data_IF_805180383331
#
_entry.id   IF_805180383331
#
_cell.length_a   1.000
_cell.length_b   1.000
_cell.length_c   1.000
_cell.angle_alpha   90.00
_cell.angle_beta   90.00
_cell.angle_gamma   90.00
#
_symmetry.space_group_name_H-M   'P 1'
#
loop_
_entity.id
_entity.type
_entity.pdbx_description
1 polymer ?
#
# COMPACT_ATOMS: atom_id res chain seq x y z
N UNK A 1 14.02 -7.63 4.18
CA UNK A 1 15.13 -7.97 3.92
C UNK A 1 15.13 -9.64 3.89
N UNK A 2 15.74 -10.05 2.55
CA UNK A 2 15.47 -11.09 2.30
C UNK A 2 16.31 -12.57 2.89
N UNK A 3 16.29 -13.27 3.90
CA UNK A 3 16.97 -14.40 4.75
C UNK A 3 17.01 -15.59 3.63
N UNK A 4 17.73 -16.06 3.05
CA UNK A 4 18.10 -17.36 2.49
C UNK A 4 18.61 -18.41 3.42
N UNK A 5 17.58 -19.03 3.97
CA UNK A 5 17.78 -20.29 4.55
C UNK A 5 18.79 -21.22 4.13
N UNK A 6 20.05 -21.87 4.62
CA UNK A 6 21.91 -22.13 4.62
C UNK A 6 21.81 -23.74 3.84
N UNK A 7 20.40 -24.18 3.66
CA UNK A 7 20.22 -25.53 3.57
C UNK A 7 19.00 -26.01 1.90
N UNK A 8 19.13 -26.67 0.74
CA UNK A 8 18.56 -27.19 -0.28
C UNK A 8 17.34 -26.47 -0.51
N UNK A 9 16.65 -25.68 0.33
CA UNK A 9 15.45 -25.09 -0.35
C UNK A 9 15.97 -23.45 -1.07
N UNK A 10 15.38 -23.24 -1.93
CA UNK A 10 15.42 -22.29 -2.95
C UNK A 10 14.22 -21.64 -2.89
N UNK A 11 13.30 -21.10 -1.97
CA UNK A 11 12.82 -20.67 -0.91
C UNK A 11 13.39 -19.68 -0.30
N UNK A 12 12.52 -18.67 0.21
CA UNK A 12 12.89 -16.89 0.76
C UNK A 12 12.09 -17.28 2.09
N UNK A 13 12.28 -16.56 2.76
CA UNK A 13 11.44 -15.80 4.12
C UNK A 13 11.70 -14.11 3.69
N UNK A 14 10.82 -13.40 3.49
CA UNK A 14 10.26 -11.89 4.11
C UNK A 14 10.41 -11.48 5.21
N UNK A 15 10.50 -10.77 5.66
CA UNK A 15 10.35 -10.20 6.72
C UNK A 15 10.23 -8.69 6.42
N UNK A 16 9.33 -7.79 7.60
CA UNK A 16 9.07 -6.37 7.22
C UNK A 16 8.26 -5.37 8.27
N UNK A 17 8.54 -4.55 8.14
CA UNK A 17 8.52 -3.65 9.17
C UNK A 17 6.83 -2.35 8.50
N UNK A 18 6.00 -2.47 8.96
CA UNK A 18 5.42 -1.12 8.32
C UNK A 18 4.54 0.00 9.39
N UNK A 19 4.69 1.44 9.09
CA UNK A 19 4.35 2.50 9.98
C UNK A 19 3.42 3.21 8.85
N UNK A 20 2.36 3.19 9.27
CA UNK A 20 1.53 4.08 8.79
C UNK A 20 0.89 5.41 9.59
N UNK A 21 0.66 6.55 9.64
CA UNK A 21 -0.08 7.89 10.30
C UNK A 21 -0.79 8.61 9.48
N UNK A 22 -1.97 8.53 9.75
CA UNK A 22 -3.11 9.11 9.08
C UNK A 22 -3.43 10.12 9.95
N UNK A 23 -3.81 11.51 9.72
CA UNK A 23 -4.49 12.67 9.81
C UNK A 23 -5.85 13.41 9.24
N UNK A 24 -7.47 13.53 9.56
CA UNK A 24 -8.00 14.07 8.83
C UNK A 24 -8.87 15.15 9.55
N UNK A 25 -9.43 16.63 9.16
CA UNK A 25 -10.01 17.02 9.65
C UNK A 25 -9.66 18.19 10.67
N UNK A 26 -10.26 18.88 11.28
CA UNK A 26 -10.31 19.33 12.01
C UNK A 26 -9.81 18.94 13.84
N UNK A 27 -11.22 18.27 14.03
CA UNK A 27 -10.59 17.21 14.94
C UNK A 27 -9.18 16.32 15.06
N UNK A 28 -8.57 16.40 14.34
CA UNK A 28 -7.34 15.24 14.05
C UNK A 28 -7.88 13.81 13.79
N UNK A 29 -8.80 13.71 13.67
CA UNK A 29 -9.74 12.23 13.44
C UNK A 29 -8.31 11.64 12.31
N UNK A 30 -8.12 10.14 13.05
CA UNK A 30 -7.28 9.39 12.25
C UNK A 30 -6.08 8.41 13.08
N UNK A 31 -5.76 7.43 12.38
CA UNK A 31 -4.81 6.39 12.78
C UNK A 31 -3.63 6.43 12.98
N UNK A 32 -2.89 5.87 14.04
CA UNK A 32 -1.01 5.18 13.74
C UNK A 32 -1.40 3.61 13.94
N UNK A 33 -0.12 2.97 13.17
CA UNK A 33 -0.39 2.00 12.84
C UNK A 33 1.04 1.09 12.61
N UNK A 34 1.27 -0.01 13.80
CA UNK A 34 2.38 -0.36 13.66
C UNK A 34 1.89 -2.00 12.94
N UNK A 35 2.56 -2.35 11.93
CA UNK A 35 2.81 -3.59 11.67
C UNK A 35 4.43 -4.80 11.56
N UNK A 36 4.44 -5.78 12.15
CA UNK A 36 5.28 -6.67 11.57
C UNK A 36 4.56 -7.43 11.05
N UNK A 37 5.56 -8.00 9.92
CA UNK A 37 4.93 -8.61 8.56
C UNK A 37 6.48 -10.12 8.66
N UNK A 38 5.73 -11.18 8.33
CA UNK A 38 6.25 -11.87 7.76
C UNK A 38 5.85 -13.00 6.49
N UNK A 39 6.49 -13.22 6.05
CA UNK A 39 5.76 -14.34 4.48
C UNK A 39 7.34 -15.16 4.08
N UNK A 40 6.75 -16.39 3.74
CA UNK A 40 7.54 -17.85 3.08
C UNK A 40 7.49 -17.34 1.27
N UNK A 41 8.28 -17.69 0.59
CA UNK A 41 8.01 -17.11 -0.47
C UNK A 41 8.97 -18.36 -1.22
N UNK A 42 7.72 -19.64 -2.26
CA UNK A 42 7.92 -20.76 -2.55
C UNK A 42 8.59 -19.95 -4.30
N UNK A 43 9.48 -20.56 -4.62
CA UNK A 43 9.87 -20.46 -5.74
C UNK A 43 9.60 -21.73 -6.75
N UNK A 44 8.29 -21.58 -7.12
CA UNK A 44 7.62 -22.76 -7.79
C UNK A 44 8.87 -22.97 -9.36
N UNK A 45 9.35 -22.39 -9.87
CA UNK A 45 10.18 -22.60 -10.92
C UNK A 45 11.79 -22.12 -10.95
N UNK A 46 12.66 -22.65 -11.47
CA UNK A 46 13.62 -23.06 -10.74
C UNK A 46 14.91 -21.44 -11.06
N UNK A 47 14.30 -20.92 -12.38
CA UNK A 47 14.74 -20.12 -12.52
C UNK A 47 14.15 -18.65 -11.98
N UNK A 48 13.39 -18.54 -10.84
CA UNK A 48 12.19 -18.25 -10.27
C UNK A 48 11.57 -17.07 -10.70
N UNK A 49 10.95 -17.60 -12.25
CA UNK A 49 9.89 -16.90 -13.09
C UNK A 49 8.94 -17.27 -12.62
N UNK A 50 8.57 -18.36 -11.51
CA UNK A 50 7.45 -18.30 -10.92
C UNK A 50 7.61 -18.46 -9.57
N UNK A 51 7.04 -17.22 -8.59
CA UNK A 51 6.84 -17.44 -7.58
C UNK A 51 5.58 -17.31 -6.69
N UNK A 52 5.04 -17.88 -5.24
CA UNK A 52 3.93 -17.57 -4.63
C UNK A 52 4.64 -17.65 -3.60
N UNK A 53 3.51 -16.60 -2.59
CA UNK A 53 4.09 -16.42 -1.29
C UNK A 53 2.82 -16.42 -0.59
N UNK A 54 2.97 -17.40 1.15
CA UNK A 54 1.89 -16.71 1.43
C UNK A 54 2.57 -15.93 3.13
N UNK A 55 1.96 -14.83 3.47
CA UNK A 55 2.26 -13.73 4.76
C UNK A 55 1.20 -13.75 5.44
N UNK A 56 1.73 -12.88 6.94
CA UNK A 56 0.94 -12.51 7.71
C UNK A 56 1.54 -11.21 8.73
N UNK A 57 0.86 -10.65 9.08
CA UNK A 57 1.07 -9.40 9.83
C UNK A 57 0.69 -9.33 11.02
N UNK A 58 0.94 -8.90 12.06
CA UNK A 58 0.24 -8.74 13.44
C UNK A 58 1.24 -6.81 13.78
N UNK A 59 -0.31 -6.42 14.28
CA UNK A 59 -0.13 -5.28 14.34
C UNK A 59 -1.32 -4.31 15.06
N UNK A 60 0.00 -3.56 16.08
CA UNK A 60 -0.90 -2.30 16.84
C UNK A 60 -1.44 -1.13 16.28
N UNK A 61 -2.84 -0.82 16.62
CA UNK A 61 -3.36 0.01 15.88
C UNK A 61 -4.15 1.11 16.71
N UNK A 62 -4.21 2.57 16.76
CA UNK A 62 -4.62 3.34 17.41
C UNK A 62 -4.81 4.43 17.16
N UNK A 63 -6.56 4.14 17.33
CA UNK A 63 -7.65 5.11 16.29
C UNK A 63 -7.90 6.55 17.34
N UNK A 64 -8.23 7.88 17.05
CA UNK A 64 -8.77 8.51 17.87
C UNK A 64 -8.91 10.10 17.09
N UNK A 65 -9.67 10.83 17.89
CA UNK A 65 -10.13 12.42 17.38
C UNK A 65 -9.95 13.45 18.36
N UNK A 66 -9.47 14.40 18.40
CA UNK A 66 -9.21 15.69 19.40
C UNK A 66 -10.79 16.29 19.48
N UNK A 67 -11.23 16.29 20.55
CA UNK A 67 -12.49 16.11 21.24
C UNK A 67 -12.70 17.91 21.28
N UNK A 68 -11.53 18.76 22.12
CA UNK A 68 -11.65 20.20 22.27
C UNK A 68 -11.11 20.92 21.06
N UNK A 69 -11.37 19.84 19.30
CA UNK A 69 -11.33 20.77 18.55
C UNK A 69 -12.95 20.53 17.39
N UNK A 70 -13.63 19.78 17.89
CA UNK A 70 -14.85 19.53 17.64
C UNK A 70 -15.69 20.55 17.89
N UNK A 71 -17.03 20.91 17.32
CA UNK A 71 -17.37 22.47 17.28
C UNK A 71 -19.12 21.31 17.17
N UNK A 72 -20.09 21.61 17.94
CA UNK A 72 -21.37 21.33 17.32
C UNK A 72 -22.43 22.11 17.70
N UNK A 73 -23.94 21.79 16.96
CA UNK A 73 -24.85 22.78 16.66
C UNK A 73 -25.37 23.02 18.16
N UNK A 74 -25.55 22.49 18.87
CA UNK A 74 -26.11 22.79 20.65
C UNK A 74 -25.15 23.84 21.16
N UNK A 75 -23.98 24.17 20.32
CA UNK A 75 -23.32 25.06 20.55
C UNK A 75 -23.41 26.57 19.98
N UNK A 76 -24.41 26.53 19.24
CA UNK A 76 -25.03 27.99 18.64
C UNK A 76 -26.31 28.36 19.73
N UNK A 77 -25.71 29.82 19.78
CA UNK A 77 -26.10 30.71 21.18
C UNK A 77 -27.81 31.23 20.30
N UNK A 78 -28.34 31.02 18.99
CA UNK A 78 -29.28 31.55 18.15
C UNK A 78 -28.36 32.71 17.52
N UNK A 79 -27.33 33.55 17.70
CA UNK A 79 -26.61 34.44 16.82
C UNK A 79 -25.39 34.20 16.48
N UNK A 80 -24.69 33.29 17.40
CA UNK A 80 -23.04 33.06 17.22
C UNK A 80 -23.15 31.80 17.78
N UNK A 81 -21.88 31.42 17.26
CA UNK A 81 -20.77 30.18 17.67
C UNK A 81 -20.54 30.60 19.40
N UNK A 82 -20.90 29.77 20.05
CA UNK A 82 -20.53 30.03 21.55
C UNK A 82 -19.35 28.70 22.34
N UNK A 83 -18.45 28.82 22.51
CA UNK A 83 -17.74 27.71 23.05
C UNK A 83 -18.15 27.18 24.53
N UNK A 84 -18.61 27.91 25.10
CA UNK A 84 -19.00 27.94 26.55
C UNK A 84 -20.10 27.49 26.91
N UNK A 85 -20.97 26.57 25.64
CA UNK A 85 -22.34 26.55 25.78
C UNK A 85 -21.10 25.03 25.35
N UNK A 86 -22.73 23.57 26.48
CA UNK A 86 -22.46 22.09 26.13
C UNK A 86 -22.50 21.98 25.34
N UNK A 87 -21.42 20.92 24.79
CA UNK A 87 -21.70 20.26 23.74
C UNK A 87 -22.98 19.47 23.23
N UNK A 88 -23.72 18.48 24.81
CA UNK A 88 -24.75 17.63 24.38
C UNK A 88 -24.26 15.91 24.11
N UNK A 89 -22.67 16.01 23.34
CA UNK A 89 -22.41 14.63 23.36
C UNK A 89 -21.20 14.45 23.99
N UNK A 90 -21.44 12.96 24.19
CA UNK A 90 -20.38 12.12 25.61
C UNK A 90 -19.95 11.05 24.59
N UNK A 91 -18.41 11.06 25.12
CA UNK A 91 -17.53 9.96 24.34
C UNK A 91 -17.40 9.21 25.62
N UNK A 92 -17.13 8.22 25.38
CA UNK A 92 -16.99 7.09 26.78
C UNK A 92 -15.15 7.17 26.57
N UNK A 93 -14.83 7.37 25.35
CA UNK A 93 -13.43 7.23 25.01
C UNK A 93 -13.02 8.13 23.49
N UNK A 94 -11.97 9.40 23.80
CA UNK A 94 -11.58 9.53 22.43
C UNK A 94 -10.68 8.90 21.52
N UNK A 95 -10.28 7.73 21.87
CA UNK A 95 -8.94 7.35 21.32
C UNK A 95 -9.29 5.60 21.78
N UNK A 96 -8.90 4.97 20.69
CA UNK A 96 -9.21 3.41 21.20
C UNK A 96 -8.12 3.00 20.44
N UNK A 97 -7.18 1.72 21.18
CA UNK A 97 -5.97 1.22 20.52
C UNK A 97 -6.45 -0.47 20.47
N UNK A 98 -6.03 -1.46 19.61
CA UNK A 98 -6.54 -2.80 19.23
C UNK A 98 -5.29 -3.43 18.66
N UNK A 99 -5.11 -4.56 18.95
CA UNK A 99 -4.12 -5.11 17.74
C UNK A 99 -5.02 -6.27 16.78
N UNK A 100 -4.44 -5.72 15.53
CA UNK A 100 -5.15 -6.39 14.60
C UNK A 100 -3.77 -7.75 13.60
N UNK A 101 -4.58 -8.68 13.00
CA UNK A 101 -4.18 -9.49 12.27
C UNK A 101 -4.62 -9.87 11.08
N UNK A 102 -3.65 -9.63 10.04
CA UNK A 102 -3.87 -9.76 8.75
C UNK A 102 -3.06 -10.99 7.83
N UNK A 103 -3.98 -11.68 7.07
CA UNK A 103 -3.22 -12.56 6.03
C UNK A 103 -3.11 -12.34 4.75
N UNK A 104 -2.24 -13.10 3.54
CA UNK A 104 -2.50 -12.89 2.61
C UNK A 104 -1.71 -13.47 1.66
N UNK A 105 -1.98 -13.95 -0.03
CA UNK A 105 -1.03 -14.43 -0.72
C UNK A 105 -0.72 -13.65 -1.92
N UNK A 106 0.42 -13.59 -2.60
CA UNK A 106 0.53 -13.41 -3.88
C UNK A 106 1.39 -14.27 -4.71
N UNK A 107 1.52 -14.32 -5.40
CA UNK A 107 1.52 -15.16 -6.96
C UNK A 107 2.55 -13.79 -8.20
N UNK A 108 4.06 -14.06 -8.13
CA UNK A 108 4.89 -13.52 -8.98
C UNK A 108 4.40 -14.52 -9.93
N UNK A 109 4.50 -13.76 -11.49
CA UNK A 109 5.04 -14.55 -12.74
C UNK A 109 5.38 -14.30 -14.07
N UNK A 110 6.81 -13.84 -14.01
CA UNK A 110 7.76 -13.40 -15.40
C UNK A 110 7.55 -14.29 -16.61
N UNK A 111 7.03 -14.06 -17.30
CA UNK A 111 6.51 -15.01 -18.29
C UNK A 111 7.94 -14.95 -19.53
N UNK A 112 8.40 -13.75 -19.72
CA UNK A 112 9.25 -13.04 -20.13
C UNK A 112 9.98 -11.97 -20.15
N UNK A 113 11.33 -11.64 -20.46
CA UNK A 113 11.95 -10.48 -19.28
C UNK A 113 10.66 -9.31 -19.16
N UNK A 114 10.03 -9.11 -20.23
CA UNK A 114 9.00 -8.29 -20.19
C UNK A 114 7.77 -8.42 -20.16
N UNK A 115 7.14 -9.30 -20.02
CA UNK A 115 6.01 -9.56 -19.56
C UNK A 115 6.04 -10.26 -18.28
N UNK A 116 5.18 -9.34 -17.35
CA UNK A 116 4.92 -9.93 -16.02
C UNK A 116 3.24 -9.61 -15.70
N UNK A 117 2.92 -11.27 -14.28
CA UNK A 117 1.62 -11.27 -13.71
C UNK A 117 2.06 -10.93 -12.20
N UNK A 118 1.32 -10.19 -11.92
CA UNK A 118 1.24 -10.33 -10.09
C UNK A 118 -0.19 -10.40 -10.07
N UNK A 119 -0.26 -11.00 -9.20
CA UNK A 119 -1.66 -10.97 -8.18
C UNK A 119 -1.53 -10.90 -6.78
N UNK A 120 -2.13 -10.51 -6.09
CA UNK A 120 -1.96 -10.32 -4.58
C UNK A 120 -3.72 -10.37 -3.87
N UNK A 121 -3.68 -10.90 -2.81
CA UNK A 121 -4.73 -11.20 -2.12
C UNK A 121 -4.35 -10.68 -0.80
N UNK A 122 -5.44 -10.30 0.05
CA UNK A 122 -5.00 -9.60 1.46
C UNK A 122 -6.34 -9.88 2.11
N UNK A 123 -6.54 -10.43 3.28
CA UNK A 123 -7.72 -9.88 4.40
C UNK A 123 -7.11 -9.28 5.52
N UNK A 124 -7.90 -8.59 5.57
CA UNK A 124 -7.40 -7.75 6.88
C UNK A 124 -8.66 -7.44 7.84
N UNK A 125 -8.04 -7.14 9.01
CA UNK A 125 -9.01 -7.48 10.87
C UNK A 125 -9.58 -8.60 10.55
N UNK A 126 -9.20 -9.50 10.81
CA UNK A 126 -9.62 -11.06 10.57
C UNK A 126 -10.13 -11.45 12.42
N UNK A 127 -9.47 -10.64 13.13
CA UNK A 127 -10.01 -10.78 14.39
C UNK A 127 -11.43 -9.72 14.42
N UNK A 128 -11.65 -8.48 13.50
CA UNK A 128 -12.70 -7.89 14.31
C UNK A 128 -12.55 -7.27 15.01
N UNK A 129 -11.35 -6.49 15.18
CA UNK A 129 -11.37 -5.37 16.40
C UNK A 129 -12.50 -4.73 16.89
N UNK A 130 -12.29 -4.22 18.09
CA UNK A 130 -13.74 -3.34 18.29
C UNK A 130 -12.72 -1.44 18.44
N UNK A 131 -13.06 -1.36 17.94
CA UNK A 131 -13.04 0.67 17.52
C UNK A 131 -14.00 1.58 17.64
N UNK A 132 -14.87 1.13 18.32
CA UNK A 132 -16.05 2.50 19.36
C UNK A 132 -15.62 3.55 20.25
N UNK A 133 -16.19 4.51 19.91
CA UNK A 133 -15.63 5.79 21.21
C UNK A 133 -17.04 5.57 22.19
N UNK A 134 -18.50 5.00 21.68
CA UNK A 134 -19.65 5.31 22.80
C UNK A 134 -19.68 4.51 23.49
N UNK A 135 -18.59 3.37 24.13
CA UNK A 135 -18.47 2.34 24.74
C UNK A 135 -19.47 1.19 24.39
N UNK A 136 -20.14 1.34 23.08
CA UNK A 136 -20.96 -0.10 22.23
C UNK A 136 -19.59 -1.16 21.84
N UNK A 137 -20.49 -2.49 22.06
CA UNK A 137 -19.61 -3.74 21.12
C UNK A 137 -19.49 -3.49 19.60
N UNK A 138 -18.96 -2.89 18.87
CA UNK A 138 -19.32 -2.91 17.69
C UNK A 138 -17.81 -3.14 16.83
N UNK A 139 -17.53 -4.48 16.10
CA UNK A 139 -16.36 -4.86 15.64
C UNK A 139 -16.75 -4.54 14.69
N UNK A 140 -14.86 -4.14 14.03
CA UNK A 140 -14.68 -4.06 12.57
C UNK A 140 -14.53 -4.89 11.85
N UNK A 141 -15.57 -4.67 10.84
CA UNK A 141 -15.70 -5.53 9.39
C UNK A 141 -14.43 -5.97 8.78
N UNK A 142 -14.31 -7.34 8.68
CA UNK A 142 -13.08 -7.44 7.97
C UNK A 142 -12.62 -7.00 6.37
N UNK A 143 -11.64 -6.89 5.89
CA UNK A 143 -11.67 -6.22 4.52
C UNK A 143 -10.54 -7.26 3.72
N UNK A 144 -11.39 -7.32 2.30
CA UNK A 144 -10.77 -8.11 1.23
C UNK A 144 -10.27 -7.05 0.83
N UNK A 145 -8.87 -7.57 0.15
CA UNK A 145 -8.40 -6.37 -0.95
C UNK A 145 -7.33 -7.35 -2.06
N UNK A 146 -7.98 -7.12 -3.09
CA UNK A 146 -7.17 -7.79 -4.69
C UNK A 146 -6.46 -6.81 -5.20
N UNK A 147 -5.59 -7.37 -5.92
CA UNK A 147 -4.40 -6.70 -6.55
C UNK A 147 -4.24 -7.41 -7.77
N UNK A 148 -4.07 -7.08 -9.02
CA UNK A 148 -3.51 -7.68 -10.62
C UNK A 148 -2.92 -6.40 -10.77
N UNK A 149 -1.54 -6.74 -10.99
CA UNK A 149 -0.65 -5.71 -11.84
C UNK A 149 -0.16 -7.33 -13.73
N UNK A 150 -0.41 -6.25 -14.79
CA UNK A 150 0.37 -7.30 -15.84
C UNK A 150 0.93 -5.87 -16.42
N UNK A 151 2.48 -6.08 -16.87
CA UNK A 151 3.46 -5.61 -17.46
C UNK A 151 3.43 -6.25 -19.03
N UNK A 152 3.36 -5.22 -20.09
CA UNK A 152 3.81 -5.68 -21.48
C UNK A 152 4.20 -4.74 -22.56
N UNK A 153 5.07 -5.03 -23.11
CA UNK A 153 5.70 -4.09 -24.08
C UNK A 153 4.67 -3.74 -25.36
N UNK A 154 4.86 -2.53 -25.14
CA UNK A 154 4.10 -1.87 -26.44
C UNK A 154 4.88 -1.60 -27.53
N UNK A 155 6.61 -0.96 -27.13
CA UNK A 155 7.19 -0.82 -27.99
C UNK A 155 8.76 -1.60 -27.70
N UNK A 156 9.84 -1.16 -28.34
CA UNK A 156 11.20 -1.17 -27.97
C UNK A 156 11.16 -1.12 -26.65
N UNK A 157 11.17 0.54 -26.20
CA UNK A 157 11.87 1.33 -25.35
C UNK A 157 10.27 1.29 -24.19
N UNK A 158 9.16 1.34 -24.41
CA UNK A 158 7.92 1.49 -23.78
C UNK A 158 7.14 0.29 -23.51
N UNK A 159 6.60 -0.02 -22.27
CA UNK A 159 6.24 -0.76 -21.27
C UNK A 159 4.64 -0.22 -21.48
N UNK A 160 3.45 -1.04 -21.15
CA UNK A 160 2.38 -0.82 -20.13
C UNK A 160 2.27 -1.31 -19.71
N UNK A 161 2.11 -0.39 -18.36
CA UNK A 161 1.66 -1.53 -16.93
C UNK A 161 0.20 -0.94 -16.84
N UNK A 162 -0.76 -2.17 -16.61
CA UNK A 162 -2.29 -1.94 -16.24
C UNK A 162 -2.04 -2.74 -15.02
N UNK A 163 -2.99 -1.98 -13.76
CA UNK A 163 -2.80 -2.43 -12.17
C UNK A 163 -4.64 -2.64 -12.01
N UNK A 164 -5.29 -3.33 -11.32
CA UNK A 164 -6.42 -3.01 -10.96
C UNK A 164 -6.50 -3.28 -9.50
N UNK A 165 -6.79 -2.66 -8.71
CA UNK A 165 -7.20 -3.26 -6.79
C UNK A 165 -8.38 -2.96 -6.50
N UNK A 166 -9.37 -4.01 -6.09
CA UNK A 166 -10.22 -4.27 -5.60
C UNK A 166 -10.51 -4.28 -4.36
N UNK A 167 -11.28 -3.60 -3.42
CA UNK A 167 -11.64 -3.72 -1.96
C UNK A 167 -13.00 -3.22 -1.30
N UNK A 168 -13.00 -4.42 -0.34
CA UNK A 168 -14.06 -4.70 0.07
C UNK A 168 -14.00 -4.73 1.51
N UNK A 169 -14.83 -3.56 2.35
CA UNK A 169 -14.71 -3.68 3.34
C UNK A 169 -16.43 -3.82 4.30
N UNK A 170 -16.89 -4.51 4.69
CA UNK A 170 -18.99 -5.01 4.93
C UNK A 170 -19.38 -4.42 3.49
N UNK A 171 -20.47 -3.42 3.62
CA UNK A 171 -20.93 -3.31 2.68
C UNK A 171 -20.39 -1.62 1.59
N UNK A 172 -19.17 -1.33 1.93
CA UNK A 172 -18.20 -0.45 1.26
C UNK A 172 -17.10 -1.38 0.00
N UNK A 173 -17.51 -0.80 -1.14
CA UNK A 173 -16.77 -1.20 -2.49
C UNK A 173 -16.28 -0.58 -3.07
N UNK A 174 -14.80 -0.49 -3.42
CA UNK A 174 -13.89 0.45 -4.35
C UNK A 174 -13.09 -0.58 -5.15
N UNK A 175 -13.28 -0.24 -6.29
CA UNK A 175 -12.21 -0.38 -7.15
C UNK A 175 -11.67 1.01 -8.24
N UNK A 176 -9.93 0.08 -7.98
CA UNK A 176 -9.27 1.74 -8.73
C UNK A 176 -8.63 0.98 -10.13
N UNK A 177 -8.96 0.86 -11.12
CA UNK A 177 -7.91 0.72 -12.37
C UNK A 177 -7.40 1.63 -12.41
N UNK A 178 -5.82 1.03 -12.91
CA UNK A 178 -4.33 1.83 -13.44
C UNK A 178 -4.41 1.52 -14.63
N UNK A 179 -3.47 2.26 -15.52
CA UNK A 179 -3.28 2.29 -16.55
C UNK A 179 -1.66 3.08 -17.10
N UNK A 180 -0.44 3.06 -17.22
CA UNK A 180 0.35 3.75 -17.22
C UNK A 180 1.71 3.37 -18.14
N UNK A 181 2.05 3.97 -19.33
CA UNK A 181 2.95 3.95 -19.94
C UNK A 181 4.32 4.23 -19.27
N UNK A 182 5.05 3.39 -19.37
CA UNK A 182 6.78 2.92 -18.60
C UNK A 182 7.89 3.10 -19.75
N UNK A 183 8.36 4.63 -20.25
CA UNK A 183 9.41 4.38 -21.34
C UNK A 183 10.82 4.59 -20.88
N UNK A 184 11.78 3.67 -21.17
CA UNK A 184 13.19 3.45 -20.31
C UNK A 184 14.04 4.53 -21.44
N UNK A 185 14.60 5.43 -20.56
CA UNK A 185 15.78 6.01 -21.01
C UNK A 185 16.75 5.08 -21.28
N UNK A 186 17.26 4.49 -20.60
CA UNK A 186 18.38 3.68 -20.34
C UNK A 186 18.25 2.40 -20.12
N UNK A 187 17.74 1.36 -20.80
CA UNK A 187 17.50 -0.06 -20.24
C UNK A 187 18.89 -0.74 -19.48
N UNK A 188 20.00 -0.27 -19.73
CA UNK A 188 21.02 -0.76 -19.04
C UNK A 188 20.72 -0.73 -17.87
N UNK A 189 21.07 1.03 -17.40
CA UNK A 189 21.28 1.51 -16.14
C UNK A 189 19.32 0.95 -15.24
N UNK A 190 18.28 0.17 -15.75
CA UNK A 190 16.95 0.66 -15.83
C UNK A 190 16.62 1.90 -15.47
N UNK A 191 16.66 3.07 -16.12
CA UNK A 191 16.38 4.54 -16.05
C UNK A 191 14.94 4.49 -17.03
N UNK A 192 14.31 4.54 -16.53
CA UNK A 192 13.03 4.91 -17.22
C UNK A 192 11.98 6.52 -16.34
N UNK A 193 10.97 6.89 -17.29
CA UNK A 193 9.90 7.77 -16.72
C UNK A 193 8.87 6.66 -16.93
N UNK A 194 7.42 7.07 -15.96
CA UNK A 194 6.04 6.80 -16.13
C UNK A 194 5.74 7.70 -15.53
N UNK A 195 4.17 7.57 -16.73
CA UNK A 195 3.26 8.57 -16.96
C UNK A 195 1.70 7.58 -16.84
N UNK A 196 0.51 7.96 -15.98
CA UNK A 196 -0.45 7.04 -15.68
C UNK A 196 -1.36 7.98 -15.36
N UNK A 197 -2.59 7.29 -15.00
CA UNK A 197 -4.18 7.44 -14.67
C UNK A 197 -4.47 6.74 -14.05
N UNK A 198 -5.07 6.87 -12.92
CA UNK A 198 -6.04 6.22 -12.25
C UNK A 198 -6.88 7.01 -11.65
N UNK A 199 -8.03 5.65 -11.66
CA UNK A 199 -9.67 5.82 -11.18
C UNK A 199 -9.88 5.04 -10.14
N UNK A 200 -10.06 5.83 -9.04
CA UNK A 200 -10.71 6.10 -7.95
C UNK A 200 -12.20 5.73 -8.02
N UNK A 201 -13.21 4.88 -8.45
CA UNK A 201 -14.73 4.67 -9.24
C UNK A 201 -15.31 5.54 -7.61
N UNK A 202 -16.53 6.12 -8.51
CA UNK A 202 -17.15 7.19 -7.78
C UNK A 202 -16.33 8.08 -6.50
N UNK A 203 -14.93 8.47 -6.50
CA UNK A 203 -14.13 9.51 -5.54
C UNK A 203 -13.47 10.56 -6.64
N UNK A 204 -12.23 9.82 -7.17
CA UNK A 204 -11.59 10.90 -8.10
C UNK A 204 -11.09 9.85 -9.05
N UNK A 205 -10.06 11.24 -9.94
CA UNK A 205 -9.13 10.59 -11.20
C UNK A 205 -8.21 10.93 -10.74
N UNK A 206 -6.69 10.56 -10.92
CA UNK A 206 -5.55 10.88 -10.50
C UNK A 206 -4.85 10.28 -11.25
N UNK A 207 -3.58 11.36 -11.34
CA UNK A 207 -2.25 11.36 -12.36
C UNK A 207 -1.02 10.98 -11.61
N UNK A 208 -0.74 10.12 -12.77
CA UNK A 208 0.60 10.01 -11.93
C UNK A 208 2.17 10.17 -12.69
N UNK A 209 3.37 10.51 -11.75
CA UNK A 209 4.13 10.16 -12.70
C UNK A 209 5.45 9.80 -11.94
N UNK A 210 6.61 9.29 -12.66
CA UNK A 210 7.45 8.82 -11.60
C UNK A 210 8.70 8.41 -12.29
N UNK A 211 9.41 8.25 -11.97
CA UNK A 211 11.16 8.37 -12.54
C UNK A 211 11.77 7.00 -11.94
N UNK A 212 11.90 6.26 -12.36
CA UNK A 212 12.99 5.19 -11.88
C UNK A 212 14.41 4.94 -12.51
N UNK A 213 15.30 4.92 -11.73
CA UNK A 213 16.91 4.81 -11.69
C UNK A 213 17.33 3.34 -11.10
N UNK A 214 17.72 2.47 -11.74
CA UNK A 214 18.09 1.04 -10.94
C UNK A 214 17.43 0.84 -9.60
N UNK A 215 18.27 1.17 -8.57
CA UNK A 215 16.80 0.48 -7.36
C UNK A 215 16.18 2.13 -6.93
N UNK A 216 16.17 2.96 -7.37
CA UNK A 216 15.14 4.21 -6.55
C UNK A 216 14.15 4.42 -8.00
N UNK A 217 13.03 4.35 -6.77
CA UNK A 217 11.71 5.14 -7.83
C UNK A 217 10.96 5.51 -7.29
N UNK A 218 10.72 6.24 -7.61
CA UNK A 218 10.05 8.01 -6.98
C UNK A 218 8.93 8.33 -7.81
N UNK A 219 7.95 9.16 -7.00
CA UNK A 219 6.82 10.16 -8.11
C UNK A 219 6.44 10.40 -7.34
N UNK A 220 5.29 11.37 -8.17
CA UNK A 220 4.20 12.39 -7.96
C UNK A 220 2.96 11.63 -8.21
N UNK A 221 1.66 12.08 -7.34
CA UNK A 221 0.86 11.96 -7.78
C UNK A 221 -0.50 12.97 -7.24
N UNK A 222 -1.72 13.27 -8.16
CA UNK A 222 -2.37 14.18 -7.77
C UNK A 222 -3.69 13.82 -7.95
N UNK A 223 -4.70 13.63 -7.10
CA UNK A 223 -6.04 13.63 -6.95
C UNK A 223 -6.78 14.34 -7.72
N UNK A 224 -7.98 14.40 -8.20
CA UNK A 224 -8.79 15.41 -8.69
C UNK A 224 -10.21 14.92 -8.91
N UNK A 225 -10.66 15.49 -7.62
CA UNK A 225 -11.69 14.81 -6.63
C UNK A 225 -12.97 14.98 -7.81
N UNK A 226 -14.22 14.19 -8.16
CA UNK A 226 -14.70 14.00 -8.87
C UNK A 226 -16.14 13.73 -8.60
N UNK A 227 -15.93 13.24 -6.62
CA UNK A 227 -17.03 12.69 -6.38
C UNK A 227 -18.11 14.25 -5.94
N UNK A 228 -19.36 13.92 -5.18
CA UNK A 228 -19.90 14.56 -4.42
C UNK A 228 -19.68 15.60 -4.10
N UNK A 229 -18.65 15.61 -3.38
CA UNK A 229 -17.23 16.40 -2.75
C UNK A 229 -16.97 17.71 -3.26
N UNK A 230 -17.09 17.14 -4.74
CA UNK A 230 -16.62 18.77 -5.52
C UNK A 230 -17.17 20.31 -5.17
N UNK A 231 -18.34 20.33 -4.97
CA UNK A 231 -18.58 21.48 -4.20
C UNK A 231 -18.13 22.06 -3.26
N UNK A 232 -17.62 21.22 -1.83
CA UNK A 232 -16.95 21.27 -0.88
C UNK A 232 -15.16 21.53 -0.89
N UNK A 233 -14.95 21.04 -1.60
CA UNK A 233 -13.27 20.91 -2.49
C UNK A 233 -13.02 21.78 -3.54
N UNK A 234 -14.07 22.26 -4.53
CA UNK A 234 -13.46 23.36 -5.54
C UNK A 234 -12.99 21.95 -6.30
N UNK A 235 -13.10 20.61 -6.49
CA UNK A 235 -12.23 20.04 -7.45
C UNK A 235 -10.57 19.51 -6.72
N UNK A 236 -10.32 20.25 -5.59
CA UNK A 236 -8.67 19.93 -4.81
C UNK A 236 -8.88 18.53 -4.27
N UNK A 237 -7.76 18.03 -5.11
CA UNK A 237 -7.52 16.64 -4.06
C UNK A 237 -6.05 16.84 -3.27
N UNK A 238 -5.64 15.44 -3.34
CA UNK A 238 -4.51 15.37 -2.65
C UNK A 238 -3.66 15.25 -3.22
N UNK A 239 -2.49 15.87 -2.95
CA UNK A 239 -1.15 15.55 -3.69
C UNK A 239 -0.01 14.66 -2.67
N UNK A 240 0.41 13.88 -3.69
CA UNK A 240 1.10 12.75 -2.92
C UNK A 240 2.55 12.65 -3.70
N UNK A 241 3.43 12.06 -2.82
CA UNK A 241 4.83 12.08 -2.92
C UNK A 241 5.41 10.48 -2.97
N UNK A 242 6.09 9.68 -3.12
CA UNK A 242 6.23 8.35 -2.99
C UNK A 242 7.65 8.48 -3.44
N UNK A 243 8.33 7.37 -2.35
CA UNK A 243 10.15 6.83 -2.38
C UNK A 243 10.49 5.60 -2.12
N UNK A 244 10.39 5.13 -3.16
CA UNK A 244 11.07 3.34 -2.98
C UNK A 244 12.36 3.47 -3.56
N UNK A 245 13.04 2.79 -2.17
CA UNK A 245 14.81 2.27 -2.78
C UNK A 245 14.75 0.88 -2.38
N UNK A 246 15.09 0.14 -3.20
CA UNK A 246 15.52 -1.48 -3.33
C UNK A 246 16.88 -1.71 -2.71
N UNK A 247 17.48 -1.95 -1.43
CA UNK A 247 18.84 -2.41 -1.15
C UNK A 247 18.78 -3.95 -1.72
N UNK A 248 20.12 -3.67 -2.44
CA UNK A 248 20.24 -4.89 -3.44
C UNK A 248 21.80 -5.53 -2.89
N UNK A 249 22.05 -6.46 -2.33
CA UNK A 249 23.28 -6.95 -1.78
C UNK A 249 23.63 -7.07 -3.51
N UNK A 250 24.84 -6.51 -3.76
CA UNK A 250 25.48 -7.33 -4.62
C UNK A 250 26.27 -8.87 -3.91
N UNK A 251 25.82 -10.22 -4.92
CA UNK A 251 26.22 -10.82 -3.99
C UNK A 251 28.17 -10.81 -4.54
N UNK A 252 28.55 -10.98 -2.92
CA UNK A 252 30.31 -11.28 -2.70
C UNK A 252 30.54 -12.13 -2.93
N UNK A 253 29.77 -13.17 -4.19
CA UNK A 253 31.21 -13.71 -5.35
C UNK A 253 31.86 -13.41 -5.79
N UNK A 254 33.15 -13.55 -4.99
CA UNK A 254 34.62 -13.86 -5.94
C UNK A 254 34.30 -15.37 -6.45
N UNK A 255 34.06 -15.42 -7.49
CA UNK A 255 34.30 -16.79 -8.36
C UNK A 255 36.19 -17.00 -8.01
N UNK A 256 36.18 -17.80 -7.13
CA UNK A 256 37.55 -18.18 -6.65
C UNK A 256 37.87 -19.11 -8.48
N UNK A 257 38.41 -18.26 -9.26
CA UNK A 257 38.76 -19.32 -10.62
C UNK A 257 40.01 -20.48 -9.75
N UNK A 258 39.22 -21.47 -9.86
CA UNK A 258 39.87 -23.01 -9.62
C UNK A 258 41.32 -23.12 -11.07
N UNK A 259 41.72 -22.44 -10.20
CA UNK A 259 43.34 -22.70 -11.55
C UNK A 259 43.54 -23.74 -11.65
N UNK A 260 43.23 -25.34 -12.23
CA UNK A 260 43.49 -26.68 -12.34
C UNK A 260 45.59 -26.14 -12.72
N UNK A 261 45.84 -27.07 -11.64
CA UNK A 261 47.50 -26.93 -12.03
C UNK A 261 47.79 -27.86 -13.71
N UNK A 262 48.12 -27.18 -14.79
CA UNK A 262 48.74 -28.35 -15.19
C UNK A 262 49.75 -29.09 -15.17
N UNK A 263 49.61 -29.99 -15.01
CA UNK A 263 50.77 -31.05 -15.15
C UNK A 263 51.28 -31.31 -16.13
N UNK A 264 52.88 -31.10 -16.59
CA UNK A 264 53.00 -31.42 -17.91
C UNK A 264 53.74 -32.70 -16.93
#
# INVERSE_FOLDING_TARGET
>A
MRLKPRSILRDAIGVGFIFNNDRAGDANYGTTQFYFTGSYIWMVKKDSSLMVSLGTSLGWCQVGFNYSKMTFDTQFDGVRFNNGLASGEQFARTQTTFVDFNNGAALFWQINPRHRVQYGFGIYHVRGPVTTFQGDIKKLDYRMCHYLSYTTPMTEHTDIVAELMYTQQGKYLEVVPHVSLKRFIDKATGQAVLAGVCWRTRDAAILRMGYHQGPLQSGIAYDINISKFTAATNRRGAFEIYLNYVFKNKPTFVAKNRYCPTFL
#
